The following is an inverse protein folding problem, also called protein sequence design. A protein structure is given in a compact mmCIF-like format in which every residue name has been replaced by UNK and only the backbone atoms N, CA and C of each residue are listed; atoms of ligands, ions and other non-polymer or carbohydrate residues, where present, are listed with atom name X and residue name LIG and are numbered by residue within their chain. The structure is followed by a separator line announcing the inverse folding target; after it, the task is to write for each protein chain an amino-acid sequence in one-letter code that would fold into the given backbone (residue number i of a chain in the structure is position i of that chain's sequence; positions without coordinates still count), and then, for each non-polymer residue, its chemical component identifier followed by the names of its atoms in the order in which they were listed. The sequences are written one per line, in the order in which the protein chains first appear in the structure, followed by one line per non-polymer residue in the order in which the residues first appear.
data_IF_506419512204
#
_entry.id   IF_506419512204
#
_cell.length_a   1.000
_cell.length_b   1.000
_cell.length_c   1.000
_cell.angle_alpha   90.00
_cell.angle_beta   90.00
_cell.angle_gamma   90.00
#
_symmetry.space_group_name_H-M   'P 1'
#
loop_
_entity.id
_entity.type
_entity.pdbx_description
1 polymer ?
#
# COMPACT_ATOMS: atom_id res chain seq x y z
N UNK A 1 36.74 0.07 22.74
CA UNK A 1 35.19 1.19 23.17
C UNK A 1 34.62 0.96 22.14
N UNK A 2 33.51 1.09 22.30
CA UNK A 2 32.34 1.43 21.07
C UNK A 2 31.96 2.48 21.11
N UNK A 3 31.94 3.59 20.00
CA UNK A 3 31.54 4.48 19.94
C UNK A 3 30.07 4.85 19.40
N UNK A 4 29.21 4.80 20.05
CA UNK A 4 27.79 4.99 20.24
C UNK A 4 27.00 5.61 18.73
N UNK A 5 26.42 4.40 18.81
CA UNK A 5 25.40 4.73 17.73
C UNK A 5 24.26 6.33 18.35
N UNK A 6 24.50 7.31 17.68
CA UNK A 6 24.31 8.55 17.80
C UNK A 6 23.33 9.32 16.85
N UNK A 7 23.29 8.74 15.88
CA UNK A 7 22.63 9.33 14.72
C UNK A 7 21.45 8.24 13.63
N UNK A 8 20.85 7.40 14.67
CA UNK A 8 19.97 7.09 13.65
C UNK A 8 17.98 7.66 14.38
N UNK A 9 18.24 8.20 15.62
CA UNK A 9 17.05 8.88 16.47
C UNK A 9 16.80 10.33 16.14
N UNK A 10 17.50 11.05 15.37
CA UNK A 10 17.68 12.27 15.15
C UNK A 10 17.17 12.20 13.47
N UNK A 11 17.20 11.41 12.91
CA UNK A 11 16.75 11.14 11.41
C UNK A 11 15.23 10.93 11.30
N UNK A 12 14.64 10.51 12.48
CA UNK A 12 13.21 10.32 12.81
C UNK A 12 12.68 11.51 13.07
N UNK A 13 13.21 12.40 14.17
CA UNK A 13 12.67 13.44 14.74
C UNK A 13 12.38 14.72 14.13
N UNK A 14 13.37 14.86 13.01
CA UNK A 14 13.50 16.14 12.62
C UNK A 14 12.30 15.98 11.09
N UNK A 15 11.17 15.34 11.41
CA UNK A 15 10.18 16.17 10.29
C UNK A 15 8.11 15.32 11.09
N UNK A 16 9.10 15.31 11.93
CA UNK A 16 7.48 14.57 13.21
C UNK A 16 6.62 15.78 13.54
N UNK A 17 6.96 17.35 13.13
CA UNK A 17 6.58 18.74 13.59
C UNK A 17 5.55 18.70 13.26
N UNK A 18 4.63 18.47 12.00
CA UNK A 18 3.14 18.89 12.16
C UNK A 18 2.61 17.57 11.90
N UNK A 19 1.62 16.81 12.87
CA UNK A 19 0.31 16.45 13.05
C UNK A 19 0.22 15.46 14.42
N UNK A 20 0.85 15.56 15.54
CA UNK A 20 0.21 15.19 16.77
C UNK A 20 0.06 16.11 17.63
N UNK A 21 -1.67 16.62 17.39
CA UNK A 21 -2.48 17.00 18.17
C UNK A 21 -3.67 16.94 17.85
N UNK A 22 -4.65 15.84 17.71
CA UNK A 22 -6.29 15.68 17.56
C UNK A 22 -6.33 14.30 18.34
N UNK A 23 -6.22 13.62 19.28
CA UNK A 23 -7.24 12.64 19.94
C UNK A 23 -8.40 13.84 20.20
N UNK A 24 -9.62 13.77 19.42
CA UNK A 24 -11.24 13.99 19.49
C UNK A 24 -12.32 13.74 18.45
N UNK A 25 -12.93 12.91 19.38
CA UNK A 25 -14.34 12.35 19.01
C UNK A 25 -14.63 11.66 17.89
N UNK A 26 -15.02 10.69 18.22
CA UNK A 26 -15.31 9.50 17.26
C UNK A 26 -16.71 9.67 17.10
N UNK A 27 -17.15 11.04 16.82
CA UNK A 27 -18.94 11.04 16.93
C UNK A 27 -18.85 12.70 15.93
N UNK A 28 -18.73 12.91 14.71
CA UNK A 28 -19.14 14.08 13.99
C UNK A 28 -18.89 13.25 12.67
N UNK A 29 -20.89 13.87 11.93
CA UNK A 29 -20.75 13.58 10.49
C UNK A 29 -19.75 14.13 9.68
N UNK A 30 -18.96 13.90 9.39
CA UNK A 30 -18.05 14.36 8.58
C UNK A 30 -18.17 14.67 6.97
N UNK A 31 -18.03 15.87 6.97
CA UNK A 31 -18.67 16.23 5.14
C UNK A 31 -17.85 15.38 4.42
N UNK A 32 -18.35 15.10 3.14
CA UNK A 32 -17.74 14.30 2.05
C UNK A 32 -17.20 14.91 1.17
N UNK A 33 -16.11 16.69 1.65
CA UNK A 33 -15.86 17.14 0.57
C UNK A 33 -13.94 17.91 1.01
N UNK A 34 -13.15 16.78 0.20
CA UNK A 34 -12.42 17.41 -0.36
C UNK A 34 -10.80 16.23 -1.30
N UNK A 35 -11.22 15.09 -0.83
CA UNK A 35 -10.20 14.31 -1.38
C UNK A 35 -11.11 14.22 -2.54
N UNK A 36 -9.73 13.97 -3.67
CA UNK A 36 -9.93 13.96 -4.53
C UNK A 36 -9.55 12.69 -5.47
N UNK A 37 -9.90 11.78 -4.92
CA UNK A 37 -10.12 10.15 -5.86
C UNK A 37 -9.08 9.82 -6.10
N UNK A 38 -7.95 10.01 -5.53
CA UNK A 38 -6.32 9.43 -5.84
C UNK A 38 -5.74 9.07 -4.32
N UNK A 39 -5.48 7.57 -4.54
CA UNK A 39 -4.61 7.11 -3.32
C UNK A 39 -3.27 6.45 -3.67
N UNK A 40 -3.61 6.20 -5.07
CA UNK A 40 -2.30 5.84 -5.83
C UNK A 40 -1.32 6.58 -6.09
N UNK A 41 0.17 6.05 -6.12
CA UNK A 41 1.34 7.11 -6.24
C UNK A 41 1.24 8.43 -7.25
N UNK A 42 1.19 9.52 -6.78
CA UNK A 42 1.14 10.48 -8.27
C UNK A 42 2.52 10.32 -8.94
N UNK A 43 1.55 9.93 -10.17
CA UNK A 43 2.64 10.18 -11.27
C UNK A 43 3.45 11.21 -11.78
N UNK A 44 4.51 11.36 -12.34
CA UNK A 44 5.65 12.52 -12.51
C UNK A 44 4.32 13.55 -13.65
N UNK A 45 4.50 14.32 -13.05
CA UNK A 45 3.59 15.49 -13.66
C UNK A 45 1.83 15.36 -13.90
N UNK A 46 1.17 14.84 -12.97
CA UNK A 46 -0.33 14.63 -13.32
C UNK A 46 -1.06 15.57 -12.29
N UNK A 47 -2.01 16.40 -13.11
CA UNK A 47 -2.71 17.35 -12.32
C UNK A 47 -4.06 16.76 -11.20
N UNK A 48 -3.88 17.01 -9.66
CA UNK A 48 -5.08 16.42 -9.46
C UNK A 48 -6.62 15.73 -9.86
N UNK A 49 -6.81 15.25 -9.53
CA UNK A 49 -7.95 14.49 -10.39
C UNK A 49 -9.25 15.70 -9.89
N UNK A 50 -10.23 15.55 -10.78
CA UNK A 50 -11.48 16.02 -10.10
C UNK A 50 -11.86 15.43 -8.90
N UNK A 51 -12.83 14.99 -7.52
CA UNK A 51 -13.36 14.36 -6.52
C UNK A 51 -14.04 13.26 -7.57
N UNK A 52 -13.78 12.15 -6.99
CA UNK A 52 -14.82 10.81 -7.80
C UNK A 52 -16.07 11.25 -6.74
N UNK A 53 -17.47 11.89 -7.60
CA UNK A 53 -18.76 11.83 -6.69
C UNK A 53 -19.15 10.20 -7.17
N UNK A 54 -19.44 9.51 -6.12
CA UNK A 54 -20.12 8.20 -6.10
C UNK A 54 -21.45 8.33 -5.76
N UNK A 55 -22.07 8.08 -6.63
CA UNK A 55 -23.85 8.18 -6.82
C UNK A 55 -24.11 7.90 -5.34
N UNK A 56 -24.65 8.41 -5.28
CA UNK A 56 -25.93 8.52 -3.53
C UNK A 56 -26.84 7.49 -4.36
N UNK A 57 -27.05 5.91 -4.57
CA UNK A 57 -27.94 5.24 -5.01
C UNK A 57 -28.72 5.10 -3.72
N UNK A 58 -29.83 5.74 -4.23
CA UNK A 58 -31.12 5.83 -3.14
C UNK A 58 -32.05 4.64 -3.58
N UNK A 59 -32.35 3.92 -2.55
CA UNK A 59 -33.10 2.83 -2.12
C UNK A 59 -33.48 1.34 -3.02
N UNK A 60 -33.60 0.38 -1.69
CA UNK A 60 -34.59 -0.45 -1.66
C UNK A 60 -34.21 -1.44 -2.93
N UNK A 61 -33.89 -3.02 -2.19
CA UNK A 61 -34.37 -3.70 -2.86
C UNK A 61 -33.31 -4.52 -1.57
N UNK A 62 -34.11 -5.35 -0.13
CA UNK A 62 -33.92 -6.35 0.76
C UNK A 62 -33.04 -7.61 0.36
N UNK A 63 -31.76 -7.28 0.92
CA UNK A 63 -30.67 -8.03 1.95
C UNK A 63 -30.65 -7.55 2.94
N UNK A 64 -31.27 -8.28 3.96
CA UNK A 64 -30.60 -7.84 5.49
C UNK A 64 -29.55 -8.88 5.36
N UNK A 65 -28.32 -8.73 5.45
CA UNK A 65 -26.94 -8.61 5.70
C UNK A 65 -26.45 -7.54 6.92
N UNK A 66 -26.94 -8.23 7.80
CA UNK A 66 -26.22 -7.78 9.12
C UNK A 66 -24.78 -8.47 9.34
N UNK A 67 -23.78 -7.35 8.68
CA UNK A 67 -22.42 -7.74 8.41
C UNK A 67 -21.59 -6.20 7.87
N UNK A 68 -21.78 -5.49 7.12
CA UNK A 68 -20.92 -4.44 6.87
C UNK A 68 -21.56 -3.36 6.41
N UNK A 69 -20.65 -2.37 7.85
CA UNK A 69 -21.30 -1.18 8.04
C UNK A 69 -20.41 -0.01 6.85
N UNK A 70 -20.16 -0.75 5.86
CA UNK A 70 -19.45 0.19 4.64
C UNK A 70 -20.23 -0.12 2.90
N UNK A 71 -21.60 -0.07 3.23
CA UNK A 71 -22.26 -0.43 2.15
C UNK A 71 -22.03 -1.38 0.37
N UNK A 72 -20.64 -1.47 0.86
CA UNK A 72 -20.26 -2.37 -0.57
C UNK A 72 -20.13 -4.18 -0.03
N UNK A 73 -20.03 -4.56 -1.12
CA UNK A 73 -19.45 -6.24 -1.14
C UNK A 73 -18.35 -6.23 -0.16
N UNK A 74 -18.25 -7.48 0.91
CA UNK A 74 -17.21 -7.47 1.87
C UNK A 74 -15.99 -8.30 0.74
N UNK A 75 -14.64 -8.21 1.17
CA UNK A 75 -13.75 -9.24 0.49
C UNK A 75 -13.83 -10.44 0.36
N UNK A 76 -13.65 -11.30 -0.30
CA UNK A 76 -13.89 -12.93 -0.35
C UNK A 76 -15.27 -13.32 -0.63
N UNK A 77 -16.20 -12.48 -0.80
CA UNK A 77 -17.51 -12.44 -1.25
C UNK A 77 -18.16 -12.40 -2.38
N UNK A 78 -17.85 -13.90 -3.76
CA UNK A 78 -17.96 -13.64 -5.14
C UNK A 78 -18.95 -13.19 -5.48
N UNK A 79 -19.56 -11.88 -6.00
CA UNK A 79 -20.87 -11.46 -6.38
C UNK A 79 -20.13 -10.40 -7.89
N UNK A 80 -21.42 -10.69 -9.00
CA UNK A 80 -20.96 -9.91 -10.29
C UNK A 80 -20.74 -8.41 -10.10
N UNK A 81 -20.86 -7.99 -9.16
CA UNK A 81 -20.98 -6.61 -9.02
C UNK A 81 -19.25 -6.25 -8.79
N UNK A 82 -18.54 -6.85 -8.06
CA UNK A 82 -17.13 -7.04 -7.44
C UNK A 82 -16.40 -7.45 -8.68
N UNK A 83 -15.17 -6.88 -9.40
CA UNK A 83 -14.52 -7.10 -10.25
C UNK A 83 -13.74 -8.62 -10.03
N UNK A 84 -13.26 -9.25 -10.76
CA UNK A 84 -12.89 -10.79 -10.30
C UNK A 84 -12.42 -10.90 -11.64
N UNK A 85 -11.46 -10.20 -12.51
CA UNK A 85 -10.78 -10.43 -13.56
C UNK A 85 -10.72 -11.31 -14.63
N UNK A 86 -12.07 -11.97 -14.64
CA UNK A 86 -12.82 -12.74 -15.45
C UNK A 86 -13.04 -12.45 -16.39
N UNK A 87 -14.59 -11.64 -16.35
CA UNK A 87 -15.36 -10.82 -17.23
C UNK A 87 -15.25 -9.67 -17.33
N UNK A 88 -15.31 -8.95 -18.51
CA UNK A 88 -15.06 -7.15 -19.08
C UNK A 88 -14.19 -6.68 -18.89
N UNK A 89 -12.45 -7.67 -19.73
CA UNK A 89 -11.33 -7.67 -19.12
C UNK A 89 -11.09 -6.63 -20.25
N UNK A 90 -12.11 -5.65 -21.05
CA UNK A 90 -11.67 -4.92 -21.81
C UNK A 90 -11.74 -3.70 -21.23
N UNK A 91 -11.77 -3.54 -19.95
CA UNK A 91 -11.92 -2.60 -18.89
C UNK A 91 -10.17 -2.76 -18.04
N UNK A 92 -9.63 -4.03 -17.71
CA UNK A 92 -8.20 -4.58 -17.60
C UNK A 92 -7.34 -3.87 -18.15
N UNK A 93 -6.27 -4.13 -17.70
CA UNK A 93 -4.92 -4.20 -18.09
C UNK A 93 -5.16 -4.92 -19.65
N UNK A 94 -4.17 -4.37 -20.48
CA UNK A 94 -4.43 -4.47 -22.05
C UNK A 94 -3.43 -5.48 -22.02
N UNK A 95 -2.78 -6.20 -21.20
CA UNK A 95 -1.41 -7.36 -21.93
C UNK A 95 0.06 -6.52 -22.11
N UNK A 96 0.10 -5.42 -21.86
CA UNK A 96 1.13 -4.54 -22.54
C UNK A 96 2.23 -5.22 -22.11
N UNK A 97 3.65 -5.65 -22.28
CA UNK A 97 4.58 -5.99 -21.82
C UNK A 97 5.53 -4.29 -21.09
N UNK A 98 5.11 -3.64 -21.77
CA UNK A 98 6.01 -2.06 -21.38
C UNK A 98 5.77 -2.15 -19.45
N UNK A 99 4.65 -2.36 -19.06
CA UNK A 99 4.35 -2.45 -17.43
C UNK A 99 4.93 -3.42 -16.51
N UNK A 100 5.55 -4.10 -17.12
CA UNK A 100 6.46 -4.96 -16.48
C UNK A 100 8.04 -5.49 -16.87
N UNK A 101 8.43 -5.01 -17.87
CA UNK A 101 9.35 -5.07 -19.16
C UNK A 101 10.33 -3.81 -18.68
N UNK A 102 11.78 -3.45 -18.08
CA UNK A 102 12.51 -2.19 -18.38
C UNK A 102 13.43 -2.49 -19.95
N UNK A 103 12.84 -1.56 -20.66
CA UNK A 103 13.46 -1.48 -21.76
C UNK A 103 14.59 -0.19 -21.96
N UNK A 104 14.77 0.55 -20.65
CA UNK A 104 15.68 2.01 -20.41
C UNK A 104 16.62 1.07 -19.54
N UNK A 105 17.61 2.34 -19.24
CA UNK A 105 18.66 1.49 -18.42
C UNK A 105 18.26 1.67 -16.76
N UNK A 106 18.99 0.46 -16.27
CA UNK A 106 18.52 0.50 -14.54
C UNK A 106 18.45 1.46 -14.19
N UNK A 107 18.04 1.50 -13.08
CA UNK A 107 18.16 3.03 -12.03
C UNK A 107 19.08 2.62 -10.85
N UNK A 108 19.99 3.17 -11.02
CA UNK A 108 21.20 2.96 -9.30
C UNK A 108 20.71 3.90 -8.63
N UNK A 109 20.64 2.87 -7.56
CA UNK A 109 20.18 3.40 -5.81
C UNK A 109 20.97 4.43 -6.10
N UNK A 110 20.39 5.51 -4.74
CA UNK A 110 21.22 6.69 -4.76
C UNK A 110 20.78 6.68 -2.92
N UNK A 111 21.65 6.35 -2.60
CA UNK A 111 21.72 6.18 -0.71
C UNK A 111 21.72 7.67 0.09
N UNK A 112 22.01 8.48 -0.65
CA UNK A 112 21.72 10.11 -0.25
C UNK A 112 20.66 10.72 -0.38
N UNK A 113 19.49 9.84 -1.46
CA UNK A 113 18.25 9.81 -1.67
C UNK A 113 17.63 9.95 -0.37
N UNK A 114 16.98 10.58 0.63
CA UNK A 114 16.85 10.05 1.97
C UNK A 114 14.86 9.45 1.38
N UNK A 115 14.64 8.19 2.48
CA UNK A 115 13.21 7.95 2.00
C UNK A 115 12.29 9.03 2.80
N UNK A 116 10.81 9.35 1.81
CA UNK A 116 9.88 9.96 1.85
C UNK A 116 8.16 9.39 2.52
N UNK A 117 7.84 9.35 3.75
CA UNK A 117 6.96 8.99 4.00
C UNK A 117 5.61 10.13 3.85
N UNK A 118 4.62 9.91 2.92
CA UNK A 118 3.77 10.56 3.05
C UNK A 118 2.19 10.28 3.44
N UNK A 119 1.83 11.03 4.09
CA UNK A 119 0.43 10.14 4.99
C UNK A 119 -1.15 11.46 4.68
N UNK A 120 -2.29 11.06 4.77
CA UNK A 120 -3.50 11.52 4.06
C UNK A 120 -4.68 11.25 4.21
N UNK A 121 -5.37 11.90 5.21
CA UNK A 121 -6.88 11.29 5.76
C UNK A 121 -7.58 10.82 4.69
N UNK A 122 -7.77 9.63 4.21
CA UNK A 122 -8.55 9.15 3.12
C UNK A 122 -9.96 8.26 3.75
N UNK A 123 -11.31 8.86 2.46
CA UNK A 123 -12.20 8.48 3.49
C UNK A 123 -12.79 6.83 3.92
N UNK A 124 -13.42 6.76 4.66
CA UNK A 124 -14.09 5.30 4.99
C UNK A 124 -14.17 4.34 4.20
N UNK A 125 -14.68 4.76 2.87
CA UNK A 125 -15.25 4.12 1.92
C UNK A 125 -13.91 3.19 1.11
N UNK A 126 -12.90 3.94 1.27
CA UNK A 126 -11.80 2.45 1.82
C UNK A 126 -11.65 2.13 2.18
N UNK A 127 -11.71 0.62 2.17
CA UNK A 127 -11.83 -0.65 3.26
C UNK A 127 -10.58 -1.34 3.70
N UNK A 128 -9.73 -1.54 2.48
CA UNK A 128 -8.57 -2.32 2.66
C UNK A 128 -7.07 -1.77 3.28
N UNK A 129 -6.88 -3.06 4.02
CA UNK A 129 -5.72 -2.46 4.95
C UNK A 129 -4.20 -3.14 4.30
N UNK A 130 -3.99 -3.66 3.03
CA UNK A 130 -2.85 -4.41 2.26
C UNK A 130 -1.92 -3.60 2.31
N UNK A 131 -0.36 -3.97 2.42
CA UNK A 131 0.67 -3.78 2.63
C UNK A 131 0.93 -3.69 0.15
N UNK A 132 0.85 -2.76 -0.64
CA UNK A 132 1.10 -3.24 -1.21
C UNK A 132 2.55 -2.43 -1.61
N UNK A 133 3.35 -3.50 -1.94
CA UNK A 133 4.82 -2.81 -2.94
C UNK A 133 4.54 -2.68 -4.55
N UNK A 134 4.50 -1.25 -4.72
CA UNK A 134 5.22 -1.01 -6.34
C UNK A 134 6.55 -0.79 -6.51
N UNK A 135 7.44 -1.24 -7.45
CA UNK A 135 8.59 -0.87 -7.80
C UNK A 135 8.52 -0.81 -9.76
N UNK A 136 9.59 0.14 -10.24
CA UNK A 136 9.64 0.55 -11.60
C UNK A 136 10.24 -0.43 -12.17
N UNK A 137 9.68 -1.13 -13.08
CA UNK A 137 10.68 -2.05 -14.20
C UNK A 137 11.96 -2.46 -14.06
N UNK A 138 12.41 -1.00 -14.30
CA UNK A 138 14.16 -0.47 -14.91
C UNK A 138 14.66 -0.32 -12.92
N UNK A 139 13.94 -0.56 -12.02
CA UNK A 139 14.68 -0.37 -10.47
C UNK A 139 15.67 -1.24 -10.04
N UNK A 140 16.62 -0.85 -9.50
CA UNK A 140 17.71 -1.97 -9.66
C UNK A 140 17.32 -3.57 -9.02
N UNK A 141 18.04 -4.56 -9.75
CA UNK A 141 17.36 -5.88 -9.37
C UNK A 141 17.40 -6.14 -8.08
N UNK A 142 18.68 -6.04 -7.47
CA UNK A 142 18.73 -6.52 -5.46
C UNK A 142 18.24 -5.71 -5.17
N UNK A 143 17.99 -4.60 -5.28
CA UNK A 143 16.94 -3.71 -3.96
C UNK A 143 15.46 -4.20 -4.44
N UNK A 144 15.00 -4.19 -5.68
CA UNK A 144 13.58 -5.00 -5.77
C UNK A 144 13.57 -6.37 -5.16
N UNK A 145 14.42 -7.40 -5.14
CA UNK A 145 14.71 -8.62 -4.60
C UNK A 145 14.47 -8.51 -3.39
N UNK A 146 15.27 -7.49 -2.22
CA UNK A 146 15.60 -7.00 -1.23
C UNK A 146 14.15 -6.65 -0.46
N UNK A 147 13.56 -5.93 -1.45
CA UNK A 147 12.10 -5.57 -0.96
C UNK A 147 11.09 -6.26 -0.95
N UNK A 148 11.36 -7.54 -1.87
CA UNK A 148 10.48 -8.54 -1.92
C UNK A 148 10.53 -9.61 -0.86
N UNK A 149 11.85 -10.20 -0.87
CA UNK A 149 12.26 -10.50 0.37
C UNK A 149 11.47 -10.32 1.89
N UNK A 150 12.14 -8.43 2.06
CA UNK A 150 11.79 -8.27 3.19
C UNK A 150 9.86 -8.54 3.62
N UNK A 151 8.99 -7.97 2.40
CA UNK A 151 7.91 -8.13 2.40
C UNK A 151 7.36 -9.39 2.66
N UNK A 152 7.65 -10.00 1.73
CA UNK A 152 7.25 -11.43 1.63
C UNK A 152 7.41 -12.31 3.18
N UNK A 153 8.30 -12.08 4.20
CA UNK A 153 8.82 -12.04 5.61
C UNK A 153 8.50 -11.93 6.43
N UNK A 154 6.93 -10.50 5.85
CA UNK A 154 6.68 -9.66 6.69
C UNK A 154 4.90 -10.04 7.56
N UNK A 155 4.21 -10.35 6.36
CA UNK A 155 3.09 -10.12 6.38
C UNK A 155 2.57 -11.23 5.13
N UNK A 156 1.75 -11.77 5.94
CA UNK A 156 0.76 -12.20 4.35
C UNK A 156 -0.06 -11.40 3.45
N UNK A 157 -1.17 -10.63 3.80
CA UNK A 157 -1.83 -9.44 3.48
C UNK A 157 -0.80 -7.99 2.51
N UNK A 158 -0.26 -8.59 1.75
CA UNK A 158 0.43 -7.87 0.56
C UNK A 158 0.01 -7.74 -0.79
N UNK A 159 0.05 -6.97 -1.41
CA UNK A 159 0.29 -6.65 -3.14
C UNK A 159 1.98 -6.67 -3.52
N UNK A 160 2.63 -7.65 -4.25
CA UNK A 160 3.85 -7.09 -4.97
C UNK A 160 3.51 -6.85 -6.51
N UNK A 161 3.61 -5.21 -7.06
CA UNK A 161 3.66 -5.22 -8.38
C UNK A 161 4.26 -4.12 -9.26
N UNK A 162 4.85 -4.72 -10.06
CA UNK A 162 5.58 -3.30 -11.01
C UNK A 162 4.43 -2.30 -11.61
N UNK A 163 5.09 -0.87 -11.59
CA UNK A 163 4.68 0.12 -11.25
C UNK A 163 5.56 1.02 -12.22
N UNK A 164 5.60 1.36 -14.07
CA UNK A 164 6.56 2.11 -14.40
C UNK A 164 6.32 3.64 -14.24
N UNK A 165 5.65 4.03 -13.54
CA UNK A 165 4.96 5.35 -13.52
C UNK A 165 5.72 5.69 -12.21
N UNK A 166 6.24 5.09 -11.18
CA UNK A 166 7.03 5.68 -10.27
C UNK A 166 8.33 6.80 -10.88
N UNK A 167 7.94 7.60 -9.78
CA UNK A 167 9.54 8.60 -9.86
C UNK A 167 10.70 7.72 -9.64
N UNK A 168 11.47 8.09 -10.79
CA UNK A 168 13.00 7.46 -11.02
C UNK A 168 14.06 7.88 -9.87
N UNK A 169 13.77 8.84 -9.28
CA UNK A 169 14.51 8.55 -7.79
C UNK A 169 14.22 8.02 -6.62
N UNK A 170 13.25 7.58 -6.61
CA UNK A 170 12.35 6.90 -5.50
C UNK A 170 11.40 5.59 -6.46
N UNK A 171 12.45 4.48 -7.21
CA UNK A 171 11.69 3.96 -7.74
C UNK A 171 11.27 2.08 -6.70
N UNK A 172 11.09 2.56 -5.61
CA UNK A 172 10.49 1.64 -4.69
C UNK A 172 9.17 2.32 -3.64
N UNK A 173 8.26 1.46 -3.82
CA UNK A 173 7.12 2.44 -3.23
C UNK A 173 6.44 1.29 -2.00
N UNK A 174 6.45 1.10 -1.12
CA UNK A 174 5.27 0.76 0.01
C UNK A 174 3.79 2.07 0.36
N UNK A 175 2.78 1.27 0.18
CA UNK A 175 1.30 1.93 -0.05
C UNK A 175 0.48 1.12 1.28
N UNK A 176 -0.07 1.70 1.95
CA UNK A 176 -0.76 1.26 2.91
C UNK A 176 -2.33 2.30 2.74
N UNK A 177 -2.86 1.97 3.90
CA UNK A 177 -4.44 2.72 4.19
C UNK A 177 -4.05 4.00 4.46
N UNK A 178 -4.52 4.97 4.06
CA UNK A 178 -3.55 6.36 4.12
C UNK A 178 -2.09 6.94 4.05
N UNK A 179 -1.63 5.96 3.62
CA UNK A 179 -0.16 6.37 3.77
C UNK A 179 0.72 5.60 3.03
N UNK A 180 2.18 6.48 2.07
CA UNK A 180 2.97 5.97 1.06
C UNK A 180 4.21 6.15 1.70
N UNK A 181 5.17 5.31 1.30
CA UNK A 181 6.59 5.09 1.91
C UNK A 181 7.44 5.20 0.48
N UNK A 182 8.06 6.09 -0.11
CA UNK A 182 9.05 6.31 -1.33
C UNK A 182 10.61 6.35 -1.17
N UNK A 183 11.23 5.51 -1.64
CA UNK A 183 12.69 5.09 -1.24
C UNK A 183 14.14 5.01 -2.76
N UNK A 184 14.51 5.34 -2.38
CA UNK A 184 15.54 5.15 -3.55
C UNK A 184 16.23 3.64 -3.66
N UNK A 185 16.44 3.02 -2.50
CA UNK A 185 17.05 1.98 -2.18
C UNK A 185 16.66 1.44 -0.48
N UNK A 186 16.38 0.25 -0.68
CA UNK A 186 15.61 -0.78 0.56
C UNK A 186 16.55 -0.35 1.37
N UNK A 187 15.78 0.65 3.03
CA UNK A 187 15.78 0.59 4.41
C UNK A 187 14.67 -0.57 5.10
N UNK A 188 15.58 -1.76 5.60
CA UNK A 188 14.79 -2.74 6.15
C UNK A 188 13.73 -2.10 7.27
N UNK A 189 14.52 -1.24 8.49
CA UNK A 189 14.21 -0.23 9.45
C UNK A 189 12.68 0.36 8.95
N UNK A 190 13.25 1.31 8.11
CA UNK A 190 11.76 1.85 7.75
C UNK A 190 10.97 1.57 7.10
N UNK A 191 11.34 0.29 6.40
CA UNK A 191 10.51 -0.57 5.78
C UNK A 191 9.33 -1.69 7.09
N UNK A 192 10.38 -2.18 7.95
CA UNK A 192 9.82 -2.72 8.64
C UNK A 192 8.74 -1.83 9.70
N UNK A 193 8.94 -0.73 10.05
CA UNK A 193 8.49 -0.05 10.87
C UNK A 193 7.33 0.98 9.97
N UNK A 194 7.30 1.04 8.84
CA UNK A 194 6.15 0.94 7.86
C UNK A 194 4.98 0.23 7.88
N UNK A 195 5.62 -0.89 7.70
CA UNK A 195 4.49 -2.16 8.04
C UNK A 195 4.06 -2.10 9.00
N UNK A 196 4.42 -2.52 10.74
CA UNK A 196 3.78 -2.48 11.54
C UNK A 196 2.97 -1.40 12.30
N UNK A 197 3.49 0.23 11.37
CA UNK A 197 2.59 1.16 11.96
C UNK A 197 1.36 1.46 11.12
N UNK A 198 1.49 0.94 9.70
CA UNK A 198 0.26 1.20 8.86
C UNK A 198 -0.53 0.16 8.35
N UNK A 199 0.26 -1.32 8.46
CA UNK A 199 -0.60 -2.26 8.09
C UNK A 199 -1.65 -2.93 9.01
N UNK A 200 -3.21 -3.08 8.20
CA UNK A 200 -4.10 -3.64 9.19
C UNK A 200 -5.35 -2.31 9.42
N UNK A 201 -4.56 -0.92 8.84
CA UNK A 201 -5.46 0.06 9.35
C UNK A 201 -6.50 0.53 8.34
N UNK A 202 -7.06 -0.60 7.91
CA UNK A 202 -8.24 -0.31 6.51
C UNK A 202 -9.27 -0.65 7.54
N UNK A 203 -10.73 0.26 7.26
CA UNK A 203 -12.06 0.07 7.55
C UNK A 203 -12.81 -1.83 7.63
N UNK A 204 -12.04 -2.23 7.09
CA UNK A 204 -12.57 -3.75 6.83
C UNK A 204 -11.55 -4.64 7.41
N UNK A 205 -11.50 -4.93 8.22
CA UNK A 205 -11.50 -6.52 9.08
C UNK A 205 -11.38 -8.04 8.70
N UNK A 206 -11.16 -7.87 7.39
CA UNK A 206 -10.99 -9.37 6.82
C UNK A 206 -9.71 -9.87 6.66
N UNK A 207 -9.45 -11.33 6.43
CA UNK A 207 -8.58 -12.05 6.33
C UNK A 207 -8.30 -12.36 4.55
N UNK A 208 -9.61 -12.72 4.60
CA UNK A 208 -10.10 -13.46 3.20
C UNK A 208 -9.71 -12.77 2.22
N UNK A 209 -8.70 -13.12 1.21
CA UNK A 209 -8.93 -13.03 0.15
C UNK A 209 -9.89 -12.55 -1.29
N UNK A 210 -9.47 -11.59 -2.26
CA UNK A 210 -10.45 -11.45 -3.18
C UNK A 210 -10.48 -12.45 -4.49
N UNK A 211 -11.61 -12.41 -5.41
CA UNK A 211 -11.14 -13.46 -6.53
C UNK A 211 -10.59 -12.65 -7.67
N UNK A 212 -9.63 -12.02 -7.88
CA UNK A 212 -8.69 -11.58 -8.53
C UNK A 212 -7.67 -12.00 -8.42
N UNK A 213 -7.26 -12.19 -9.86
CA UNK A 213 -6.37 -13.63 -10.32
C UNK A 213 -5.60 -13.11 -11.30
N UNK A 214 -5.67 -12.65 -12.59
CA UNK A 214 -5.48 -12.12 -13.61
C UNK A 214 -3.52 -11.58 -13.35
N UNK A 215 -3.07 -12.41 -13.86
CA UNK A 215 -1.43 -12.31 -13.60
C UNK A 215 -0.67 -12.42 -12.39
N UNK A 216 -1.44 -13.14 -11.38
CA UNK A 216 -1.32 -13.53 -9.81
C UNK A 216 0.07 -14.61 -10.60
N UNK A 217 1.21 -14.68 -10.31
CA UNK A 217 2.51 -15.05 -10.43
C UNK A 217 2.65 -16.08 -9.41
N UNK A 218 2.00 -16.07 -8.26
CA UNK A 218 1.99 -16.90 -6.90
C UNK A 218 1.14 -15.90 -5.49
N UNK A 219 0.25 -16.89 -5.05
CA UNK A 219 -0.31 -16.34 -3.18
C UNK A 219 1.12 -16.06 -2.84
N UNK A 220 0.83 -14.97 -1.88
CA UNK A 220 1.16 -14.41 -1.13
C UNK A 220 0.95 -15.83 0.42
N UNK A 221 2.33 -16.08 1.21
CA UNK A 221 2.48 -17.58 2.17
C UNK A 221 1.68 -16.68 3.33
N UNK A 222 1.29 -17.53 3.74
CA UNK A 222 0.63 -16.92 5.70
C UNK A 222 2.27 -17.11 6.16
N UNK A 223 2.61 -16.03 7.10
CA UNK A 223 3.98 -15.73 7.78
C UNK A 223 3.86 -16.28 8.87
N UNK A 224 2.73 -15.38 9.39
CA UNK A 224 2.78 -15.45 11.32
C UNK A 224 1.12 -16.42 11.43
N UNK A 225 -0.09 -15.70 11.04
CA UNK A 225 -1.56 -16.46 10.76
C UNK A 225 -1.95 -15.97 9.98
N UNK A 226 -3.79 -16.23 9.73
CA UNK A 226 -4.34 -15.83 8.57
C UNK A 226 -4.71 -14.44 9.16
N UNK A 227 -4.47 -13.86 9.91
CA UNK A 227 -5.36 -12.34 10.32
C UNK A 227 -3.54 -11.44 10.31
N UNK A 228 -2.48 -12.04 10.54
CA UNK A 228 -1.25 -10.96 10.67
C UNK A 228 -1.01 -10.76 11.67
N UNK A 229 -1.64 -11.25 12.97
CA UNK A 229 -1.42 -10.47 14.07
C UNK A 229 -0.37 -10.32 14.72
N UNK A 230 0.88 -11.30 14.44
CA UNK A 230 2.41 -10.55 13.97
C UNK A 230 3.10 -9.99 13.04
N UNK A 231 3.12 -9.10 12.94
CA UNK A 231 3.91 -8.06 11.45
C UNK A 231 5.40 -8.13 11.90
N UNK A 232 5.74 -8.72 10.62
CA UNK A 232 7.57 -8.79 10.35
C UNK A 232 8.17 -10.03 11.42
N UNK A 233 7.69 -11.29 12.32
CA UNK A 233 8.59 -12.17 12.41
C UNK A 233 9.68 -12.01 12.46
N UNK A 234 10.35 -12.40 11.50
CA UNK A 234 11.90 -12.40 10.83
C UNK A 234 12.64 -11.42 11.06
N UNK A 235 11.79 -9.86 11.12
CA UNK A 235 12.64 -8.40 11.40
C UNK A 235 14.06 -8.94 12.30
N UNK A 236 13.91 -9.72 13.38
CA UNK A 236 15.04 -9.63 14.09
C UNK A 236 16.54 -10.20 13.29
N UNK A 237 16.06 -11.22 12.51
CA UNK A 237 17.62 -11.57 11.81
C UNK A 237 17.52 -10.76 10.92
N UNK A 238 16.58 -10.18 9.35
CA UNK A 238 16.98 -8.89 8.65
C UNK A 238 17.54 -7.87 9.05
N UNK A 239 17.38 -7.22 10.30
CA UNK A 239 18.23 -6.09 10.91
C UNK A 239 19.49 -6.37 11.44
N UNK A 240 19.81 -7.60 11.61
CA UNK A 240 21.20 -8.02 11.64
C UNK A 240 22.39 -8.35 10.48
N UNK A 241 21.76 -8.50 9.12
CA UNK A 241 22.17 -8.35 8.07
C UNK A 241 22.84 -7.04 7.24
#
# INVERSE_FOLDING_TARGET
EPQRNLDLDRLISLRDDRGESERQNANGEDEPESWTGRWMPDRPNDPTPPPKVFPKTDQTTDFESSGSFHGGVPMGYSSKSCDDAKTNLTVDWDGNPISYTCYDERITPNRSTIALKYCERIPRHYVHGAIVALYHPCANPMEVKRLKNLLSSCLRRHVISPYNLLDERRPLVLVAWGCRLSMSYVNAELVVGFVREHALRGPEETPRDGDFSQALLHPAEIVSDLDDTMLCPSARTVLRD
#
